data_IF_349530744502
#
_entry.id   IF_349530744502
#
_cell.length_a   1.000
_cell.length_b   1.000
_cell.length_c   1.000
_cell.angle_alpha   90.00
_cell.angle_beta   90.00
_cell.angle_gamma   90.00
#
_symmetry.space_group_name_H-M   'P 1'
#
loop_
_entity.id
_entity.type
_entity.pdbx_description
1 polymer ?
#
# COMPACT_ATOMS: atom_id res chain seq x y z
N UNK A 1 5.08 16.56 -5.82
CA UNK A 1 3.71 16.79 -5.85
C UNK A 1 2.77 15.20 -6.24
N UNK A 2 2.02 15.10 -5.82
CA UNK A 2 1.27 14.06 -6.27
C UNK A 2 -0.02 14.20 -6.71
N UNK A 3 -0.36 15.87 -6.57
CA UNK A 3 -1.77 16.26 -7.02
C UNK A 3 -1.36 16.86 -8.35
N UNK A 4 -2.09 16.94 -9.61
CA UNK A 4 -2.40 17.58 -10.92
C UNK A 4 -2.72 19.04 -10.34
N UNK A 5 -2.50 19.78 -11.33
CA UNK A 5 -2.83 20.85 -11.26
C UNK A 5 -4.43 21.26 -11.82
N UNK A 6 -5.39 22.20 -11.31
CA UNK A 6 -6.47 21.74 -12.02
C UNK A 6 -6.36 22.52 -13.90
N UNK A 7 -5.37 23.26 -13.98
CA UNK A 7 -5.46 23.18 -15.74
C UNK A 7 -5.27 21.65 -16.31
N UNK A 8 -4.17 21.19 -15.63
CA UNK A 8 -3.62 19.70 -16.37
C UNK A 8 -4.96 18.90 -15.70
N UNK A 9 -5.72 18.42 -14.93
CA UNK A 9 -6.49 18.08 -14.88
C UNK A 9 -7.64 18.37 -16.09
N UNK A 10 -7.79 19.27 -16.39
CA UNK A 10 -9.19 19.89 -17.54
C UNK A 10 -8.62 19.32 -18.39
N UNK A 11 -7.41 19.73 -19.15
CA UNK A 11 -6.55 19.22 -20.36
C UNK A 11 -6.57 17.65 -20.35
N UNK A 12 -6.42 16.89 -19.33
CA UNK A 12 -6.77 15.41 -19.35
C UNK A 12 -7.92 14.88 -19.99
N UNK A 13 -8.99 16.09 -18.81
CA UNK A 13 -10.48 15.43 -19.32
C UNK A 13 -11.15 15.89 -20.58
N UNK A 14 -10.26 16.83 -21.28
CA UNK A 14 -10.83 17.84 -22.26
C UNK A 14 -12.29 18.61 -21.61
N UNK A 15 -12.02 19.07 -20.71
CA UNK A 15 -12.79 20.30 -20.27
C UNK A 15 -12.42 21.45 -19.81
N UNK A 16 -13.13 21.98 -19.69
CA UNK A 16 -12.71 23.50 -19.49
C UNK A 16 -12.24 23.73 -17.70
N UNK A 17 -11.23 24.45 -17.47
CA UNK A 17 -10.86 24.57 -16.22
C UNK A 17 -12.13 24.57 -14.75
N UNK A 18 -12.70 25.40 -15.39
CA UNK A 18 -13.55 25.68 -14.34
C UNK A 18 -14.69 24.71 -13.91
N UNK A 19 -15.34 23.63 -14.79
CA UNK A 19 -16.37 22.83 -14.54
C UNK A 19 -15.37 21.41 -13.91
N UNK A 20 -14.10 21.42 -14.31
CA UNK A 20 -13.31 20.57 -13.97
C UNK A 20 -13.24 20.74 -12.40
N UNK A 21 -12.88 21.80 -12.12
CA UNK A 21 -12.77 22.37 -10.67
C UNK A 21 -13.93 22.18 -9.90
N UNK A 22 -14.89 22.76 -10.21
CA UNK A 22 -15.92 22.66 -9.57
C UNK A 22 -16.59 20.71 -9.35
N UNK A 23 -16.06 20.09 -9.96
CA UNK A 23 -16.26 18.27 -10.35
C UNK A 23 -15.48 17.97 -9.04
N UNK A 24 -14.10 17.95 -8.87
CA UNK A 24 -13.25 18.02 -8.20
C UNK A 24 -13.35 18.15 -6.79
N UNK A 25 -13.97 19.26 -6.51
CA UNK A 25 -14.32 20.12 -4.97
C UNK A 25 -15.13 19.44 -4.54
N UNK A 26 -16.34 18.91 -5.19
CA UNK A 26 -17.79 18.41 -4.80
C UNK A 26 -17.40 16.37 -4.61
N UNK A 27 -16.48 16.17 -5.18
CA UNK A 27 -15.87 14.70 -4.90
C UNK A 27 -15.10 14.69 -3.41
N UNK A 28 -14.51 15.62 -3.69
CA UNK A 28 -13.68 15.61 -2.46
C UNK A 28 -14.79 16.03 -1.38
N UNK A 29 -15.21 17.17 -0.98
CA UNK A 29 -16.46 17.14 -0.39
C UNK A 29 -17.68 16.14 0.02
N UNK A 30 -18.01 15.37 -0.83
CA UNK A 30 -19.01 14.32 -0.54
C UNK A 30 -18.17 13.06 -0.40
N UNK A 31 -16.88 12.74 -0.17
CA UNK A 31 -15.95 11.59 0.37
C UNK A 31 -15.60 10.85 -0.68
N UNK A 32 -15.78 10.87 -1.72
CA UNK A 32 -15.31 10.12 -3.48
C UNK A 32 -14.30 10.19 -3.51
N UNK A 33 -13.30 11.59 -3.39
CA UNK A 33 -11.49 11.53 -3.32
C UNK A 33 -11.10 11.87 -2.14
N UNK A 34 -10.49 10.76 -1.49
CA UNK A 34 -9.81 10.67 -0.19
C UNK A 34 -8.74 11.42 0.37
N UNK A 35 -8.19 11.66 -1.12
CA UNK A 35 -6.56 12.30 -1.32
C UNK A 35 -6.11 11.82 -2.89
N UNK A 36 -4.97 12.59 -2.58
CA UNK A 36 -4.30 12.59 -4.03
C UNK A 36 -2.47 11.65 -3.66
N UNK A 37 -1.89 10.97 -4.49
CA UNK A 37 -0.79 10.71 -4.81
C UNK A 37 -0.36 10.25 -5.92
N UNK A 38 1.48 10.51 -6.01
CA UNK A 38 2.07 9.97 -7.32
C UNK A 38 2.27 8.81 -7.28
N UNK A 39 1.93 8.60 -8.73
CA UNK A 39 2.47 7.21 -9.29
C UNK A 39 3.69 7.04 -9.02
N UNK A 40 4.60 6.13 -8.44
CA UNK A 40 6.24 6.34 -7.99
C UNK A 40 6.63 5.07 -9.14
N UNK A 41 7.44 5.50 -10.15
CA UNK A 41 8.27 3.77 -10.47
C UNK A 41 9.35 3.21 -9.17
N UNK A 42 8.81 2.08 -9.50
CA UNK A 42 9.19 1.55 -7.62
C UNK A 42 11.23 1.52 -8.18
N UNK A 43 11.35 0.78 -9.23
CA UNK A 43 12.82 0.88 -9.65
C UNK A 43 13.90 1.75 -9.58
N UNK A 44 13.14 2.76 -10.22
CA UNK A 44 13.55 4.29 -10.19
C UNK A 44 14.39 4.80 -8.61
N UNK A 45 13.15 4.31 -7.46
CA UNK A 45 13.31 4.35 -6.62
C UNK A 45 14.18 3.29 -5.50
N UNK A 46 14.41 2.93 -6.07
CA UNK A 46 15.29 1.96 -5.61
C UNK A 46 14.43 0.56 -4.32
N UNK A 47 13.55 -0.10 -5.41
CA UNK A 47 12.13 -0.63 -4.87
C UNK A 47 12.50 -1.98 -5.66
N UNK A 48 13.23 -2.47 -5.82
CA UNK A 48 13.72 -3.12 -7.24
C UNK A 48 12.72 -4.37 -7.08
N UNK A 49 12.07 -4.77 -5.85
CA UNK A 49 11.26 -6.30 -5.63
C UNK A 49 9.63 -5.66 -4.83
N UNK A 50 9.06 -6.33 -4.86
CA UNK A 50 7.86 -6.50 -4.21
C UNK A 50 7.47 -8.02 -3.98
N UNK A 51 6.99 -7.91 -2.75
CA UNK A 51 6.71 -9.27 -1.74
C UNK A 51 4.89 -8.98 -1.15
N UNK A 52 3.96 -10.04 -1.33
CA UNK A 52 2.97 -10.68 -0.55
C UNK A 52 3.71 -10.62 0.44
N UNK A 53 3.27 -10.64 1.52
CA UNK A 53 3.72 -11.39 2.61
C UNK A 53 2.85 -11.44 3.40
N UNK A 54 2.19 -13.25 3.65
CA UNK A 54 1.32 -13.50 4.12
C UNK A 54 1.72 -13.74 5.51
N UNK A 55 0.60 -13.62 6.71
CA UNK A 55 1.25 -13.70 8.12
C UNK A 55 -0.10 -13.95 9.26
N UNK A 56 0.36 -14.88 10.15
CA UNK A 56 -0.19 -15.61 11.36
C UNK A 56 0.35 -15.10 12.27
N UNK A 57 -0.46 -14.22 13.52
CA UNK A 57 -0.50 -14.44 14.73
C UNK A 57 0.16 -15.61 15.37
N UNK A 58 1.23 -15.36 16.88
CA UNK A 58 1.34 -16.61 17.41
C UNK A 58 -0.18 -17.42 17.78
N UNK A 59 -0.68 -16.71 17.85
CA UNK A 59 -1.99 -17.34 18.24
C UNK A 59 -3.15 -16.04 18.18
N UNK A 60 -4.18 -16.45 18.62
CA UNK A 60 -5.77 -15.73 18.32
C UNK A 60 -5.74 -14.99 19.43
N UNK A 61 -5.69 -13.58 18.98
CA UNK A 61 -5.65 -12.39 20.49
C UNK A 61 -5.82 -11.43 20.27
N UNK A 62 -6.91 -10.29 20.48
CA UNK A 62 -6.89 -8.94 20.26
C UNK A 62 -5.94 -8.29 20.84
N UNK A 63 -4.96 -8.62 21.37
CA UNK A 63 -3.56 -7.71 22.00
C UNK A 63 -2.92 -7.86 21.10
N UNK A 64 -2.70 -9.27 20.81
CA UNK A 64 -1.29 -9.67 19.58
C UNK A 64 -2.42 -8.30 18.26
N UNK A 65 -3.09 -9.06 17.73
CA UNK A 65 -3.76 -8.22 16.91
C UNK A 65 -3.37 -6.68 16.89
N UNK A 66 -3.70 -5.97 18.21
CA UNK A 66 -3.31 -4.51 17.98
C UNK A 66 -1.99 -4.30 17.95
N UNK A 67 -1.20 -4.83 18.95
CA UNK A 67 0.14 -4.81 18.78
C UNK A 67 0.66 -5.29 17.42
N UNK A 68 0.14 -6.07 16.61
CA UNK A 68 1.08 -6.18 14.77
C UNK A 68 0.54 -4.56 14.34
N UNK A 69 -0.58 -4.15 14.44
CA UNK A 69 -1.42 -3.48 14.04
C UNK A 69 -0.62 -1.80 13.88
N UNK A 70 -0.67 -1.92 15.18
CA UNK A 70 1.00 -0.87 15.87
C UNK A 70 1.86 -0.54 15.04
N UNK A 71 2.66 -2.01 15.37
CA UNK A 71 3.90 -2.57 14.97
C UNK A 71 4.87 -1.83 13.79
N UNK A 72 3.48 -2.31 12.86
CA UNK A 72 3.65 -1.87 11.51
C UNK A 72 3.33 -0.85 11.08
N UNK A 73 3.16 0.32 11.76
CA UNK A 73 2.60 1.50 10.91
C UNK A 73 3.81 2.55 10.98
N UNK A 74 4.90 2.22 11.67
CA UNK A 74 6.03 2.89 11.45
C UNK A 74 7.17 2.47 10.62
N UNK A 75 7.24 1.35 9.66
CA UNK A 75 7.71 0.63 8.92
C UNK A 75 7.35 0.61 7.61
N UNK A 76 8.64 1.69 7.07
CA UNK A 76 8.48 2.02 5.66
C UNK A 76 8.49 0.84 4.60
N UNK A 77 9.20 -0.07 4.79
CA UNK A 77 8.99 -0.93 3.93
C UNK A 77 7.33 -1.29 3.84
N UNK A 78 6.90 -1.29 4.16
CA UNK A 78 5.18 -2.13 4.32
C UNK A 78 4.28 -0.95 4.08
N UNK A 79 3.66 -0.96 2.39
CA UNK A 79 3.43 0.27 1.88
C UNK A 79 1.84 -0.50 1.83
N UNK A 80 1.40 -1.66 2.32
CA UNK A 80 -0.30 -1.77 2.14
C UNK A 80 -0.21 -2.99 3.44
N UNK A 81 -1.05 -3.00 4.04
CA UNK A 81 -1.31 -4.28 4.82
C UNK A 81 -2.84 -4.05 5.50
N UNK A 82 -3.27 -5.33 5.11
CA UNK A 82 -4.72 -5.84 5.46
C UNK A 82 -4.90 -7.18 6.41
N UNK A 83 -5.94 -6.86 6.87
CA UNK A 83 -6.68 -8.09 8.12
C UNK A 83 -7.39 -9.02 7.47
N UNK A 84 -7.20 -10.10 6.88
CA UNK A 84 -7.67 -10.97 6.04
C UNK A 84 -8.33 -12.23 6.64
N UNK A 85 -9.60 -12.21 6.17
CA UNK A 85 -10.11 -13.63 6.32
C UNK A 85 -9.58 -14.67 5.61
N UNK A 86 -9.74 -16.06 6.12
CA UNK A 86 -8.95 -17.68 6.15
C UNK A 86 -8.02 -17.93 6.67
N UNK A 87 -6.76 -18.40 6.07
CA UNK A 87 -5.40 -18.79 6.26
C UNK A 87 -4.95 -18.32 7.07
N UNK A 88 -4.50 -16.80 7.14
CA UNK A 88 -3.44 -16.19 7.46
C UNK A 88 -4.54 -14.53 8.22
N UNK A 89 -3.46 -14.16 8.82
CA UNK A 89 -4.20 -13.03 9.43
C UNK A 89 -4.35 -11.55 9.08
N UNK A 90 -2.98 -12.21 8.48
CA UNK A 90 -2.54 -10.32 7.67
C UNK A 90 -2.28 -10.61 6.52
N UNK A 91 -1.89 -9.75 5.23
CA UNK A 91 -1.49 -9.81 3.66
C UNK A 91 -0.73 -8.47 4.01
N UNK A 92 0.66 -8.31 3.69
CA UNK A 92 1.66 -7.22 3.77
C UNK A 92 2.21 -7.48 2.52
N UNK A 93 2.08 -6.22 1.69
CA UNK A 93 2.85 -5.33 0.72
C UNK A 93 4.04 -4.76 1.10
N UNK A 94 5.37 -5.48 1.00
CA UNK A 94 6.39 -5.12 1.52
C UNK A 94 7.40 -4.44 -0.03
N UNK A 95 8.29 -3.49 -0.05
CA UNK A 95 8.76 -2.98 -1.19
C UNK A 95 10.56 -2.87 -0.92
N UNK A 96 11.11 -3.19 -1.58
CA UNK A 96 12.50 -3.35 -1.02
C UNK A 96 13.60 -3.46 -2.47
N UNK A 97 14.96 -3.02 -2.09
CA UNK A 97 15.25 -2.87 -2.91
C UNK A 97 16.10 -4.26 -3.83
N UNK A 98 16.32 -5.37 -3.03
CA UNK A 98 17.11 -6.30 -3.76
C UNK A 98 16.83 -7.82 -2.75
N UNK A 99 17.13 -8.76 -3.38
CA UNK A 99 16.54 -10.14 -1.81
C UNK A 99 17.67 -9.95 -0.88
N UNK A 100 18.51 -9.17 -0.74
CA UNK A 100 19.00 -9.35 -0.14
C UNK A 100 18.62 -8.35 1.06
N UNK A 101 18.04 -7.25 1.07
CA UNK A 101 17.63 -6.25 1.40
C UNK A 101 16.08 -6.70 2.15
N UNK A 102 15.89 -7.65 1.58
CA UNK A 102 14.43 -8.26 1.90
C UNK A 102 14.77 -9.13 2.82
N UNK A 103 15.95 -10.02 2.92
CA UNK A 103 15.96 -10.76 4.30
C UNK A 103 16.59 -10.40 5.20
N UNK A 104 17.19 -9.16 5.15
CA UNK A 104 17.24 -8.54 6.34
C UNK A 104 16.30 -7.60 6.75
N UNK A 105 15.40 -7.23 5.55
CA UNK A 105 14.02 -6.72 6.97
C UNK A 105 13.74 -7.64 7.47
N UNK A 106 13.54 -9.09 6.81
CA UNK A 106 12.55 -9.68 7.89
C UNK A 106 12.97 -10.37 8.90
N UNK A 107 14.77 -10.37 8.43
CA UNK A 107 15.42 -10.56 10.14
C UNK A 107 15.67 -9.69 11.15
N UNK A 108 15.43 -8.28 10.73
CA UNK A 108 15.22 -7.21 11.95
C UNK A 108 14.68 -6.36 11.74
N UNK A 109 13.18 -6.08 10.82
CA UNK A 109 12.49 -5.54 11.31
C UNK A 109 10.88 -6.24 11.35
N UNK A 110 10.42 -7.19 10.42
CA UNK A 110 9.66 -7.88 10.99
C UNK A 110 10.07 -9.06 12.05
N UNK A 111 10.84 -9.76 11.39
CA UNK A 111 11.40 -10.55 12.67
C UNK A 111 11.07 -10.38 14.05
N UNK A 112 11.50 -9.38 14.42
CA UNK A 112 11.40 -8.24 16.13
C UNK A 112 9.81 -8.54 16.40
N UNK A 113 8.84 -8.42 15.73
CA UNK A 113 7.44 -8.01 16.50
C UNK A 113 7.30 -9.64 17.14
N UNK A 114 7.10 -9.21 18.29
CA UNK A 114 6.88 -10.67 19.15
C UNK A 114 5.44 -11.15 18.30
N UNK A 115 4.53 -10.32 18.14
CA UNK A 115 3.30 -10.87 18.10
C UNK A 115 3.30 -12.05 16.77
N UNK A 116 4.01 -11.68 15.85
CA UNK A 116 4.25 -12.68 14.88
C UNK A 116 4.46 -14.05 15.00
N UNK A 117 3.97 -15.18 14.62
CA UNK A 117 4.05 -16.41 14.61
C UNK A 117 4.74 -17.26 12.97
N UNK A 118 4.20 -16.77 12.11
CA UNK A 118 4.32 -17.36 10.96
C UNK A 118 4.34 -16.19 9.53
N UNK A 119 5.24 -16.66 8.52
CA UNK A 119 5.23 -15.69 7.38
C UNK A 119 5.15 -16.77 6.37
N UNK A 120 4.55 -15.99 5.43
CA UNK A 120 4.60 -16.86 3.52
C UNK A 120 4.83 -15.49 2.46
N UNK A 121 6.06 -15.63 2.12
CA UNK A 121 6.22 -14.53 1.60
C UNK A 121 6.22 -15.06 -0.07
N UNK A 122 5.90 -14.04 -0.56
CA UNK A 122 5.07 -14.30 -2.27
C UNK A 122 5.76 -13.41 -2.88
N UNK A 123 6.65 -13.58 -3.94
CA UNK A 123 7.38 -12.70 -4.56
C UNK A 123 6.48 -12.39 -5.98
N UNK A 124 6.69 -11.33 -5.95
CA UNK A 124 5.79 -10.43 -7.26
C UNK A 124 6.55 -10.56 -8.44
N UNK A 125 6.32 -11.76 -9.65
CA UNK A 125 7.33 -11.57 -10.88
C UNK A 125 6.72 -10.52 -11.39
N UNK A 126 5.91 -10.31 -11.87
CA UNK A 126 5.57 -8.91 -12.70
C UNK A 126 3.93 -8.75 -12.23
N UNK A 127 4.04 -6.89 -12.10
CA UNK A 127 3.11 -6.57 -12.07
C UNK A 127 2.01 -6.62 -13.69
N UNK A 128 0.91 -7.41 -13.46
CA UNK A 128 0.20 -7.47 -14.72
C UNK A 128 -0.94 -6.41 -14.71
N UNK A 129 -1.42 -5.85 -13.63
CA UNK A 129 -2.67 -4.70 -14.11
C UNK A 129 -2.52 -4.12 -12.40
N UNK A 130 -2.38 -2.98 -12.35
CA UNK A 130 -2.89 -1.96 -11.37
C UNK A 130 -3.67 -0.82 -11.94
N UNK A 131 -4.54 -0.43 -11.27
CA UNK A 131 -5.58 0.20 -11.90
C UNK A 131 -5.23 1.71 -10.79
N UNK A 132 -4.94 1.63 -9.64
CA UNK A 132 -4.58 2.91 -8.52
C UNK A 132 -5.63 3.23 -7.83
N UNK A 133 -6.91 2.32 -8.27
CA UNK A 133 -8.52 2.92 -7.94
C UNK A 133 -9.22 1.37 -7.89
N UNK A 134 -10.54 2.21 -7.88
CA UNK A 134 -11.81 0.76 -7.39
C UNK A 134 -12.67 1.42 -8.59
N UNK A 135 -13.50 0.21 -9.11
CA UNK A 135 -14.45 0.32 -9.86
C UNK A 135 -15.22 1.20 -9.59
N UNK A 136 -15.70 2.59 -10.67
CA UNK A 136 -16.82 3.47 -10.03
C UNK A 136 -18.08 3.08 -11.12
N UNK A 137 -19.37 3.22 -10.34
CA UNK A 137 -20.66 2.23 -10.67
C UNK A 137 -21.47 3.68 -10.73
#
# INVERSE_FOLDING_TARGET
DSTLTVKELAMRVNLSTSPTFDRQKRLEREGFIQGYHAIVDAKKTDNGITVLCNMRLKRHSQMLMDDFMQAIQSIDEITECYNTSGEYDFTLKIQTRDMDTYQEFMRTKLGNIDSVGYFHSVFVMKEVKNTHGVPIK
#
